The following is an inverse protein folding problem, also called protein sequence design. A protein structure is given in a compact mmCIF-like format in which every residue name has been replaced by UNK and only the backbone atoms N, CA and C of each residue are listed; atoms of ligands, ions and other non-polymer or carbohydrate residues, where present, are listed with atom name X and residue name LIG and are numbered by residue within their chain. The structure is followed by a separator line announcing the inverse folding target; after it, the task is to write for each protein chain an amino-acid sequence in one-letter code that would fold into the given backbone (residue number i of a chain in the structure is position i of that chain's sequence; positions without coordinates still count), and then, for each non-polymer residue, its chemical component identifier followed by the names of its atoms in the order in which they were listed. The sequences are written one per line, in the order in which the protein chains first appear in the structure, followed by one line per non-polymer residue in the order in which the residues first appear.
data_IF_594898567313
#
_entry.id   IF_594898567313
#
_cell.length_a   1.000
_cell.length_b   1.000
_cell.length_c   1.000
_cell.angle_alpha   90.00
_cell.angle_beta   90.00
_cell.angle_gamma   90.00
#
_symmetry.space_group_name_H-M   'P 1'
#
loop_
_entity.id
_entity.type
_entity.pdbx_description
1 polymer ?
#
# COMPACT_ATOMS: atom_id res chain seq x y z
N UNK A 1 13.40 29.28 46.30
CA UNK A 1 14.68 29.13 46.49
C UNK A 1 15.44 27.91 45.63
N UNK A 2 15.94 27.74 44.59
CA UNK A 2 17.15 29.46 44.28
C UNK A 2 17.09 28.74 42.90
N UNK A 3 16.99 30.08 41.99
CA UNK A 3 17.80 30.15 40.67
C UNK A 3 18.82 29.79 40.11
N UNK A 4 19.21 29.60 38.99
CA UNK A 4 20.09 29.90 38.45
C UNK A 4 20.61 29.28 37.05
N UNK A 5 20.24 30.31 36.28
CA UNK A 5 21.17 31.55 35.16
C UNK A 5 21.93 30.65 34.46
N UNK A 6 21.30 30.97 32.52
CA UNK A 6 22.00 31.16 31.79
C UNK A 6 23.24 31.19 31.51
N UNK A 7 23.83 30.84 30.77
CA UNK A 7 25.08 31.36 29.53
C UNK A 7 24.69 31.40 28.13
N UNK A 8 24.51 32.01 27.66
CA UNK A 8 24.81 32.84 26.31
C UNK A 8 26.53 32.46 26.05
N UNK A 9 26.52 32.12 24.84
CA UNK A 9 28.08 32.37 23.91
C UNK A 9 27.73 33.08 22.63
N UNK A 10 28.32 33.99 22.04
CA UNK A 10 28.22 34.61 20.91
C UNK A 10 28.76 33.77 19.60
N UNK A 11 28.69 34.31 18.61
CA UNK A 11 29.48 34.48 17.47
C UNK A 11 30.82 34.30 17.21
N UNK A 12 30.93 33.98 16.00
CA UNK A 12 32.23 34.82 15.17
C UNK A 12 31.79 34.43 13.53
N UNK A 13 31.53 35.16 12.88
CA UNK A 13 31.81 34.94 11.60
C UNK A 13 33.18 35.66 10.93
N UNK A 14 33.66 34.86 9.74
CA UNK A 14 35.04 35.03 8.95
C UNK A 14 34.24 34.22 7.26
N UNK A 15 34.11 35.10 6.52
CA UNK A 15 34.25 36.45 5.89
C UNK A 15 35.56 35.98 4.83
N UNK A 16 35.45 36.22 3.29
CA UNK A 16 36.22 36.36 2.33
C UNK A 16 36.92 35.45 1.78
N UNK A 17 36.95 34.79 0.12
CA UNK A 17 37.35 35.56 -0.70
C UNK A 17 37.04 35.28 -2.12
N UNK A 18 37.18 35.87 -2.99
CA UNK A 18 36.50 35.92 -4.05
C UNK A 18 37.68 35.91 -5.12
N UNK A 19 37.62 34.89 -5.99
CA UNK A 19 38.40 35.08 -7.49
C UNK A 19 37.80 34.56 -8.16
N UNK A 20 37.17 35.61 -9.60
CA UNK A 20 36.92 35.38 -10.47
C UNK A 20 38.82 35.36 -11.71
N UNK A 21 38.69 34.14 -12.09
CA UNK A 21 39.45 34.50 -13.47
C UNK A 21 38.80 34.12 -14.72
N UNK A 22 39.32 35.63 -15.52
CA UNK A 22 38.90 35.65 -17.11
C UNK A 22 40.04 35.14 -17.52
N UNK A 23 39.70 34.28 -18.97
CA UNK A 23 40.82 34.26 -19.81
C UNK A 23 39.95 34.09 -21.24
N UNK A 24 40.42 34.83 -22.12
CA UNK A 24 39.79 35.39 -23.48
C UNK A 24 40.08 34.07 -24.39
N UNK A 25 39.16 34.18 -25.28
CA UNK A 25 39.07 34.54 -26.91
C UNK A 25 40.58 34.11 -27.78
N UNK A 26 40.27 33.12 -28.25
CA UNK A 26 40.82 33.30 -29.56
C UNK A 26 39.90 32.65 -31.05
N UNK A 27 39.66 33.54 -31.55
CA UNK A 27 38.70 32.72 -33.27
C UNK A 27 39.59 32.21 -34.16
N UNK A 28 39.01 31.97 -34.88
CA UNK A 28 39.28 31.16 -36.22
C UNK A 28 37.94 30.90 -37.34
N UNK A 29 38.16 31.87 -37.73
CA UNK A 29 37.16 31.63 -38.81
C UNK A 29 37.70 30.47 -39.95
N UNK A 30 36.49 30.00 -40.60
CA UNK A 30 36.74 29.55 -41.92
C UNK A 30 35.48 29.29 -42.95
N UNK A 31 34.88 29.86 -43.46
CA UNK A 31 33.98 30.06 -44.37
C UNK A 31 33.80 28.32 -45.15
N UNK A 32 32.99 28.18 -45.30
CA UNK A 32 32.26 27.08 -46.77
C UNK A 32 30.88 27.18 -46.79
N UNK A 33 29.66 27.13 -47.76
CA UNK A 33 28.89 26.92 -48.29
C UNK A 33 27.59 26.06 -48.12
N UNK A 34 26.57 26.73 -48.13
CA UNK A 34 24.90 26.56 -48.30
C UNK A 34 24.50 25.27 -49.17
N UNK A 35 24.11 24.31 -48.28
CA UNK A 35 23.16 23.06 -49.12
C UNK A 35 21.54 23.30 -48.73
N UNK A 36 20.84 22.91 -49.23
CA UNK A 36 19.78 23.23 -48.82
C UNK A 36 19.00 22.03 -47.96
N UNK A 37 18.38 22.85 -46.58
CA UNK A 37 17.62 22.36 -45.37
C UNK A 37 16.81 21.69 -46.34
N UNK A 38 16.34 20.68 -46.47
CA UNK A 38 15.00 19.58 -46.35
C UNK A 38 14.28 19.74 -44.59
N UNK A 39 13.31 21.23 -44.47
CA UNK A 39 12.83 20.50 -43.39
C UNK A 39 11.92 19.31 -43.07
N UNK A 40 12.62 18.47 -42.11
CA UNK A 40 11.91 17.27 -42.05
C UNK A 40 10.90 17.51 -40.71
N UNK A 41 9.82 17.79 -40.68
CA UNK A 41 8.92 17.97 -39.52
C UNK A 41 9.25 17.17 -38.60
N UNK A 42 9.90 16.72 -38.16
CA UNK A 42 9.94 15.74 -36.52
C UNK A 42 8.91 15.78 -35.87
N UNK A 43 7.56 15.15 -36.30
CA UNK A 43 6.76 14.83 -35.43
C UNK A 43 7.29 13.54 -34.19
N UNK A 44 7.70 14.05 -33.71
CA UNK A 44 8.59 12.84 -31.89
C UNK A 44 7.38 13.19 -31.24
N UNK A 45 6.71 12.58 -31.27
CA UNK A 45 5.82 11.84 -29.91
C UNK A 45 7.06 11.35 -28.83
N UNK A 46 7.13 12.41 -27.95
CA UNK A 46 7.76 11.18 -27.12
C UNK A 46 7.62 10.36 -26.56
N UNK A 47 7.81 9.02 -26.52
CA UNK A 47 7.39 8.40 -26.04
C UNK A 47 8.68 8.25 -24.96
N UNK A 48 8.67 8.39 -24.14
CA UNK A 48 9.12 8.18 -22.83
C UNK A 48 9.86 6.60 -22.78
N UNK A 49 11.02 6.21 -22.81
CA UNK A 49 11.33 4.89 -22.05
C UNK A 49 11.53 5.04 -20.66
N UNK A 50 10.51 4.09 -19.86
CA UNK A 50 10.77 3.68 -18.69
C UNK A 50 12.35 3.37 -18.27
N UNK A 51 13.00 3.15 -19.06
CA UNK A 51 14.24 2.29 -18.90
C UNK A 51 15.30 3.30 -18.03
N UNK A 52 15.67 2.73 -16.86
CA UNK A 52 16.37 2.84 -15.84
C UNK A 52 15.33 3.74 -14.62
N UNK A 53 14.11 3.49 -14.78
CA UNK A 53 13.58 4.69 -13.92
C UNK A 53 13.73 4.05 -12.53
N UNK A 54 13.77 5.18 -11.43
CA UNK A 54 13.96 3.97 -9.74
C UNK A 54 12.55 4.09 -9.32
N UNK A 55 11.83 3.26 -8.45
CA UNK A 55 10.48 3.25 -7.95
C UNK A 55 10.86 3.00 -6.67
N UNK A 56 10.50 3.52 -5.75
CA UNK A 56 10.73 3.35 -4.26
C UNK A 56 9.18 2.98 -3.91
N UNK A 57 8.42 2.08 -3.29
CA UNK A 57 7.42 1.47 -2.76
C UNK A 57 7.69 1.33 -1.75
N UNK A 58 6.99 2.36 -0.97
CA UNK A 58 6.40 1.62 0.43
C UNK A 58 5.49 0.97 0.44
N UNK A 59 6.17 -0.40 1.61
CA UNK A 59 4.72 -1.10 1.39
C UNK A 59 4.71 -2.29 2.89
N UNK A 60 3.86 -2.35 3.02
CA UNK A 60 3.22 -3.10 4.11
C UNK A 60 3.75 -4.67 3.75
N UNK A 61 4.39 -4.89 5.07
CA UNK A 61 4.97 -6.40 4.99
C UNK A 61 4.20 -7.54 5.53
N UNK A 62 2.86 -7.96 4.46
CA UNK A 62 1.46 -8.77 4.53
C UNK A 62 1.70 -9.01 3.32
N UNK A 63 0.78 -10.38 3.50
CA UNK A 63 0.27 -11.41 2.37
C UNK A 63 0.15 -10.58 1.02
N UNK A 64 -0.97 -9.53 0.97
CA UNK A 64 -1.43 -8.91 -0.09
C UNK A 64 -0.41 -8.36 -0.70
N UNK A 65 0.77 -8.22 -0.74
CA UNK A 65 2.11 -7.84 -1.18
C UNK A 65 2.53 -8.66 -2.12
N UNK A 66 2.16 -9.91 -2.01
CA UNK A 66 3.23 -10.90 -2.57
C UNK A 66 3.44 -10.64 -3.86
N UNK A 67 2.45 -10.42 -4.86
CA UNK A 67 2.74 -9.83 -6.40
C UNK A 67 3.67 -9.27 -6.94
N UNK A 68 3.97 -8.17 -5.44
CA UNK A 68 5.17 -7.34 -5.74
C UNK A 68 6.28 -7.87 -5.37
N UNK A 69 6.43 -8.84 -4.82
CA UNK A 69 8.05 -9.45 -4.10
C UNK A 69 8.15 -10.42 -5.44
N UNK A 70 7.06 -11.34 -6.17
CA UNK A 70 6.93 -12.24 -7.18
C UNK A 70 7.37 -11.66 -8.08
N UNK A 71 6.60 -10.26 -8.62
CA UNK A 71 7.35 -9.46 -9.71
C UNK A 71 8.53 -9.06 -9.96
N UNK A 72 9.57 -8.41 -8.34
CA UNK A 72 11.19 -8.38 -8.06
C UNK A 72 11.69 -9.69 -8.09
N UNK A 73 11.19 -10.50 -7.57
CA UNK A 73 12.12 -12.11 -7.60
C UNK A 73 11.88 -12.40 -9.26
N UNK A 74 10.91 -12.62 -9.89
CA UNK A 74 10.80 -12.84 -11.31
C UNK A 74 11.66 -12.05 -12.09
N UNK A 75 11.69 -10.92 -11.69
CA UNK A 75 12.45 -9.61 -12.46
C UNK A 75 11.62 -8.74 -13.89
N UNK A 76 10.53 -9.27 -13.22
CA UNK A 76 9.57 -8.47 -14.47
C UNK A 76 9.51 -6.77 -14.65
N UNK A 77 9.85 -6.37 -13.41
CA UNK A 77 10.10 -4.85 -13.22
C UNK A 77 11.36 -4.52 -13.93
N UNK A 78 12.27 -5.47 -14.01
CA UNK A 78 13.63 -5.43 -14.59
C UNK A 78 13.08 -5.52 -16.28
N UNK A 79 13.07 -6.29 -16.79
CA UNK A 79 12.24 -6.64 -17.81
C UNK A 79 11.98 -5.69 -18.50
N UNK A 80 10.45 -4.49 -18.02
CA UNK A 80 10.32 -3.57 -17.89
C UNK A 80 11.10 -2.34 -17.57
N UNK A 81 11.96 -1.77 -17.84
CA UNK A 81 13.17 -1.15 -17.54
C UNK A 81 13.20 -0.24 -16.37
N UNK A 82 12.42 -0.76 -15.02
CA UNK A 82 12.36 -0.39 -13.81
C UNK A 82 13.30 -0.84 -12.66
N UNK A 83 13.75 -0.05 -11.71
CA UNK A 83 14.53 -0.29 -10.83
C UNK A 83 13.41 -0.22 -9.47
N UNK A 84 12.78 -1.25 -9.00
CA UNK A 84 12.11 -1.31 -8.04
C UNK A 84 12.74 -1.62 -6.64
N UNK A 85 12.78 -0.70 -5.58
CA UNK A 85 13.06 -1.01 -4.52
C UNK A 85 11.84 -1.08 -3.44
N UNK A 86 11.44 -1.61 -2.28
CA UNK A 86 10.67 -1.63 -1.51
C UNK A 86 10.93 -1.03 0.30
N UNK A 87 10.48 -0.15 0.60
CA UNK A 87 10.55 0.02 2.04
C UNK A 87 9.28 -0.54 2.69
N UNK A 88 9.79 -0.72 3.80
CA UNK A 88 8.68 -1.33 4.94
C UNK A 88 7.99 -0.03 5.51
N UNK A 89 6.51 -0.48 5.76
CA UNK A 89 6.03 0.80 6.66
C UNK A 89 5.16 -0.03 7.20
N UNK A 90 4.01 0.54 8.60
CA UNK A 90 3.38 0.10 9.43
C UNK A 90 1.80 0.05 9.01
N UNK A 91 1.51 1.56 8.58
CA UNK A 91 0.42 1.76 7.87
C UNK A 91 0.66 2.08 6.72
N UNK A 92 -0.35 2.03 5.72
CA UNK A 92 -0.70 2.75 4.50
C UNK A 92 -0.43 4.32 4.65
N UNK A 93 -1.23 4.98 5.10
CA UNK A 93 -1.72 6.23 5.20
C UNK A 93 -0.62 6.96 6.33
N UNK A 94 0.11 6.57 6.79
CA UNK A 94 1.58 7.10 7.34
C UNK A 94 2.54 7.12 6.28
N UNK A 95 2.48 6.83 5.23
CA UNK A 95 3.38 6.93 3.80
C UNK A 95 2.99 7.71 2.86
N UNK A 96 1.63 8.65 3.39
CA UNK A 96 1.24 9.91 2.07
C UNK A 96 2.16 10.80 2.66
N UNK A 97 2.56 11.29 3.46
CA UNK A 97 3.55 12.65 3.28
C UNK A 97 4.97 12.09 2.28
N UNK A 98 5.09 10.85 2.54
CA UNK A 98 6.38 10.56 1.47
C UNK A 98 6.14 10.24 -0.03
N UNK A 99 4.60 9.84 -0.20
CA UNK A 99 4.55 9.70 -1.54
C UNK A 99 4.33 11.43 -1.89
N UNK A 100 3.63 12.33 -1.12
CA UNK A 100 3.48 13.36 -1.81
C UNK A 100 4.57 14.41 -2.05
N UNK A 101 5.72 14.30 -0.83
CA UNK A 101 6.99 14.50 -0.71
C UNK A 101 8.23 14.08 -2.35
N UNK A 102 7.26 12.89 -2.99
CA UNK A 102 8.00 12.26 -3.99
C UNK A 102 9.19 11.09 -3.54
N UNK A 103 9.32 10.86 -1.91
CA UNK A 103 10.61 10.04 -1.54
C UNK A 103 10.37 9.04 -1.72
N UNK A 104 8.65 8.01 -1.73
CA UNK A 104 8.29 6.80 -2.21
C UNK A 104 7.40 7.48 -3.64
N UNK A 105 7.06 6.46 -4.33
CA UNK A 105 6.46 6.76 -5.61
C UNK A 105 4.96 6.21 -5.58
N UNK A 106 5.21 4.69 -5.23
CA UNK A 106 3.33 3.76 -5.03
C UNK A 106 4.40 3.31 -3.58
N UNK A 107 2.34 3.54 -2.98
CA UNK A 107 2.23 2.89 -1.71
C UNK A 107 1.92 1.63 -2.15
N UNK A 108 2.60 0.45 -1.69
CA UNK A 108 1.87 -0.60 -1.94
C UNK A 108 1.51 -1.42 -0.71
N UNK A 109 -0.27 -2.58 -0.88
CA UNK A 109 -0.74 -3.01 -0.12
C UNK A 109 -1.53 -1.98 0.69
N UNK A 110 -1.61 -0.87 0.21
CA UNK A 110 -3.01 0.48 0.24
C UNK A 110 -4.43 -0.05 0.38
N UNK A 111 -4.98 -0.17 1.48
CA UNK A 111 -6.36 -0.20 1.64
C UNK A 111 -7.18 1.14 0.91
N UNK A 112 -7.68 -0.21 0.15
CA UNK A 112 -8.57 0.79 -1.26
C UNK A 112 -9.76 2.13 0.00
N UNK A 113 -10.18 1.53 1.21
CA UNK A 113 -10.97 2.27 1.79
C UNK A 113 -10.62 3.55 2.10
N UNK A 114 -9.36 3.78 2.92
CA UNK A 114 -8.68 4.81 3.13
C UNK A 114 -7.90 6.06 2.03
N UNK A 115 -8.15 5.30 0.93
CA UNK A 115 -7.28 6.26 -0.59
C UNK A 115 -8.37 6.37 -1.21
N UNK A 116 -9.71 6.15 -1.23
CA UNK A 116 -10.94 6.11 -1.20
C UNK A 116 -11.78 7.25 -0.64
N UNK A 117 -11.44 7.64 0.36
CA UNK A 117 -11.98 8.39 1.27
C UNK A 117 -10.97 9.67 1.13
N UNK A 118 -9.93 9.84 1.28
CA UNK A 118 -8.68 10.52 0.92
C UNK A 118 -9.26 11.40 -0.64
N UNK A 119 -9.42 10.51 -1.30
CA UNK A 119 -9.99 11.02 -3.01
C UNK A 119 -11.26 11.82 -2.64
N UNK A 120 -12.25 11.39 -2.08
CA UNK A 120 -13.41 11.82 -1.55
C UNK A 120 -13.42 12.94 -0.36
N UNK A 121 -12.40 13.15 0.04
CA UNK A 121 -12.51 14.70 0.54
C UNK A 121 -11.61 15.74 0.01
N UNK A 122 -10.76 15.22 -1.05
CA UNK A 122 -9.80 16.39 -1.63
C UNK A 122 -8.87 16.14 -0.88
N UNK A 123 -8.54 15.09 -0.26
CA UNK A 123 -7.07 15.30 0.77
C UNK A 123 -5.82 14.84 -0.19
N UNK A 124 -5.97 14.23 -1.46
CA UNK A 124 -4.83 14.41 -2.67
C UNK A 124 -5.67 13.71 -3.64
N UNK A 125 -5.31 13.66 -4.74
CA UNK A 125 -6.00 13.00 -5.67
C UNK A 125 -5.43 11.43 -6.14
N UNK A 126 -5.67 10.57 -6.12
CA UNK A 126 -5.50 9.10 -5.81
C UNK A 126 -5.09 8.86 -7.65
N UNK A 127 -4.50 8.12 -7.62
CA UNK A 127 -4.25 7.17 -9.14
C UNK A 127 -3.93 6.02 -8.60
N UNK A 128 -4.76 4.87 -8.71
CA UNK A 128 -4.70 3.14 -8.28
C UNK A 128 -4.27 2.90 -9.87
N UNK A 129 -2.74 2.17 -9.53
CA UNK A 129 -1.91 1.75 -10.40
C UNK A 129 -2.59 -0.06 -11.13
N UNK A 130 -2.37 -1.07 -9.24
CA UNK A 130 -3.03 -2.18 -10.16
C UNK A 130 -3.46 -2.52 -8.31
N UNK A 131 -4.19 -3.46 -8.72
CA UNK A 131 -4.77 -4.92 -7.68
C UNK A 131 -3.57 -5.37 -6.78
N UNK A 132 -3.80 -5.06 -5.57
CA UNK A 132 -2.84 -6.24 -5.25
C UNK A 132 -3.61 -7.60 -4.27
N UNK A 133 -4.41 -7.97 -3.56
CA UNK A 133 -5.45 -9.24 -3.42
C UNK A 133 -6.72 -8.56 -3.19
N UNK A 134 -7.29 -9.93 -3.52
CA UNK A 134 -8.77 -10.23 -2.96
C UNK A 134 -8.79 -11.23 -1.81
N UNK A 135 -9.52 -11.25 -1.21
CA UNK A 135 -9.33 -12.08 0.03
C UNK A 135 -9.86 -13.71 -0.32
N UNK A 136 -9.49 -14.29 0.66
CA UNK A 136 -9.93 -15.43 0.59
C UNK A 136 -10.44 -15.85 1.84
N UNK A 137 -11.18 -16.77 2.23
CA UNK A 137 -11.79 -17.45 3.86
C UNK A 137 -9.81 -18.03 4.20
N UNK A 138 -10.44 -17.27 5.72
CA UNK A 138 -9.11 -17.45 6.14
C UNK A 138 -7.72 -16.63 6.21
N UNK A 139 -7.91 -16.39 5.29
CA UNK A 139 -6.77 -15.43 5.20
C UNK A 139 -6.55 -13.52 5.98
N UNK A 140 -8.06 -13.23 6.22
CA UNK A 140 -8.27 -11.78 7.16
C UNK A 140 -9.32 -12.51 7.68
N UNK A 141 -9.46 -12.05 9.54
CA UNK A 141 -10.05 -12.18 10.26
C UNK A 141 -9.92 -12.26 11.65
N UNK A 142 -11.19 -12.54 12.48
CA UNK A 142 -10.99 -11.70 14.22
C UNK A 142 -10.66 -12.77 14.77
N UNK A 143 -9.84 -12.65 15.64
CA UNK A 143 -9.08 -13.49 16.36
C UNK A 143 -9.42 -13.24 17.73
N UNK A 144 -9.59 -13.92 19.11
CA UNK A 144 -9.58 -13.59 20.51
C UNK A 144 -9.04 -14.59 21.36
N UNK A 145 -8.32 -14.48 22.69
CA UNK A 145 -7.79 -15.57 23.31
C UNK A 145 -8.95 -15.81 23.78
N UNK A 146 -8.85 -17.50 24.06
CA UNK A 146 -9.94 -18.66 24.50
C UNK A 146 -10.29 -17.76 26.31
N UNK A 147 -9.51 -17.27 26.80
CA UNK A 147 -10.11 -16.41 28.19
C UNK A 147 -10.86 -15.51 28.02
N UNK A 148 -11.13 -14.70 26.71
CA UNK A 148 -11.87 -13.76 26.46
C UNK A 148 -13.11 -13.91 26.67
N UNK A 149 -13.42 -15.65 26.34
CA UNK A 149 -15.15 -16.07 26.15
C UNK A 149 -15.43 -15.77 25.37
N UNK A 150 -15.07 -15.43 24.09
CA UNK A 150 -15.38 -14.72 22.46
C UNK A 150 -15.40 -16.03 21.61
N UNK A 151 -16.01 -16.75 20.79
CA UNK A 151 -16.54 -18.11 20.32
C UNK A 151 -16.92 -17.35 19.37
N UNK A 152 -17.72 -16.68 18.94
CA UNK A 152 -18.47 -16.67 17.74
C UNK A 152 -18.46 -14.77 17.42
N UNK A 153 -19.12 -14.55 16.30
CA UNK A 153 -19.66 -13.18 16.09
C UNK A 153 -20.30 -12.39 16.98
N UNK A 154 -21.10 -13.17 17.39
CA UNK A 154 -22.23 -12.45 17.95
C UNK A 154 -21.62 -12.18 19.78
N UNK A 155 -20.48 -12.43 20.23
CA UNK A 155 -19.79 -12.04 21.27
C UNK A 155 -18.99 -11.08 21.31
N UNK A 156 -18.58 -10.74 19.65
CA UNK A 156 -17.88 -9.51 20.12
C UNK A 156 -18.84 -8.41 20.03
N UNK A 157 -20.14 -8.36 20.09
CA UNK A 157 -21.26 -7.15 20.83
C UNK A 157 -20.75 -6.44 22.33
N UNK A 158 -20.16 -5.04 22.83
CA UNK A 158 -19.65 -4.25 23.42
C UNK A 158 -18.12 -4.83 23.43
N UNK A 159 -17.70 -5.72 23.03
CA UNK A 159 -15.88 -5.70 22.67
C UNK A 159 -15.32 -4.74 22.47
N UNK A 160 -14.24 -4.30 22.64
CA UNK A 160 -13.08 -3.70 21.92
C UNK A 160 -12.38 -4.83 20.66
N UNK A 161 -12.34 -4.73 19.25
CA UNK A 161 -11.24 -4.66 18.62
C UNK A 161 -10.08 -4.20 18.30
N UNK A 162 -9.01 -4.52 17.95
CA UNK A 162 -8.04 -4.04 17.57
C UNK A 162 -7.96 -3.79 16.09
N UNK A 163 -7.96 -3.18 15.35
CA UNK A 163 -7.45 -3.00 13.86
C UNK A 163 -6.41 -1.80 13.25
N UNK A 164 -6.01 -1.83 12.27
CA UNK A 164 -4.69 -1.01 12.09
C UNK A 164 -5.18 -0.18 11.58
N UNK A 165 -6.00 0.69 11.19
CA UNK A 165 -6.33 2.12 11.31
C UNK A 165 -8.20 1.87 11.22
N UNK A 166 -8.54 2.79 11.82
CA UNK A 166 -10.17 2.96 12.23
C UNK A 166 -10.83 3.21 10.65
N UNK A 167 -11.60 3.35 10.20
CA UNK A 167 -12.17 3.71 9.48
C UNK A 167 -11.97 3.53 7.89
N UNK A 168 -11.29 1.75 7.82
CA UNK A 168 -10.39 1.26 6.66
C UNK A 168 -11.47 -0.15 6.19
N UNK A 169 -10.26 -1.00 5.29
CA UNK A 169 -10.91 -2.32 5.14
C UNK A 169 -11.26 -2.62 5.99
N UNK A 170 -10.24 -3.36 7.16
CA UNK A 170 -10.93 -3.85 8.05
C UNK A 170 -11.77 -3.38 8.83
N UNK A 171 -12.47 -2.60 8.95
CA UNK A 171 -13.00 -2.07 10.06
C UNK A 171 -14.74 -2.28 8.97
N UNK A 172 -14.63 -1.75 7.95
CA UNK A 172 -15.42 -2.38 6.75
C UNK A 172 -15.40 -4.05 6.90
N UNK A 173 -15.06 -4.18 6.20
CA UNK A 173 -15.47 -6.15 6.17
C UNK A 173 -16.13 -6.82 7.81
N UNK A 174 -15.35 -6.37 8.61
CA UNK A 174 -15.91 -6.97 10.23
C UNK A 174 -17.29 -6.51 10.05
N UNK A 175 -17.48 -5.29 9.95
CA UNK A 175 -18.93 -4.75 10.09
C UNK A 175 -19.75 -5.38 9.17
N UNK A 176 -19.19 -5.69 7.77
CA UNK A 176 -20.19 -6.54 7.34
C UNK A 176 -20.84 -7.52 7.52
N UNK A 177 -19.41 -8.88 7.65
CA UNK A 177 -19.89 -9.53 8.32
C UNK A 177 -20.62 -9.38 9.79
N UNK A 178 -20.19 -8.94 10.75
CA UNK A 178 -21.39 -8.84 11.44
C UNK A 178 -22.94 -8.63 11.40
N UNK A 179 -22.86 -7.38 11.04
CA UNK A 179 -24.29 -7.19 10.42
C UNK A 179 -24.89 -8.53 9.69
N UNK A 180 -24.36 -9.10 8.97
CA UNK A 180 -24.69 -10.54 8.32
C UNK A 180 -25.33 -11.47 9.22
N UNK A 181 -24.15 -11.50 9.86
CA UNK A 181 -24.67 -12.63 11.33
C UNK A 181 -25.85 -11.61 13.01
N UNK A 182 -26.10 -10.75 12.26
CA UNK A 182 -27.24 -10.03 13.16
C UNK A 182 -26.68 -9.04 14.15
N UNK A 183 -25.34 -9.17 14.28
CA UNK A 183 -24.48 -8.07 15.18
C UNK A 183 -24.41 -6.88 14.91
N UNK A 184 -25.56 -5.63 15.85
CA UNK A 184 -25.13 -4.02 16.02
C UNK A 184 -24.02 -3.88 15.56
N UNK A 185 -23.13 -3.72 14.75
CA UNK A 185 -22.03 -2.86 14.81
C UNK A 185 -21.55 -1.70 15.43
N UNK A 186 -22.52 -1.10 15.67
CA UNK A 186 -22.54 0.15 17.00
C UNK A 186 -22.01 -0.29 18.57
N UNK A 187 -22.66 -1.50 18.65
CA UNK A 187 -21.71 -2.25 20.27
C UNK A 187 -20.43 -2.56 19.99
N UNK A 188 -19.70 -2.56 18.87
CA UNK A 188 -18.00 -2.77 18.54
C UNK A 188 -17.58 -1.31 18.75
N UNK A 189 -16.75 -1.48 19.60
CA UNK A 189 -15.41 -0.92 20.08
C UNK A 189 -14.35 -1.10 19.05
N UNK A 190 -13.63 0.07 18.19
CA UNK A 190 -12.41 0.05 17.51
C UNK A 190 -11.42 0.73 18.14
N UNK A 191 -9.94 -0.17 17.95
CA UNK A 191 -8.79 0.98 18.88
C UNK A 191 -8.31 0.77 17.29
N UNK A 192 -7.28 2.05 17.15
CA UNK A 192 -5.97 1.49 16.47
C UNK A 192 -4.58 0.70 17.19
N UNK A 193 -4.36 0.08 16.64
CA UNK A 193 -2.78 -0.74 16.87
C UNK A 193 -2.40 -1.33 15.87
N UNK A 194 -0.73 -1.07 15.52
CA UNK A 194 -0.64 -1.23 14.41
C UNK A 194 -0.32 -2.97 14.64
N UNK A 195 -0.37 -4.04 13.44
CA UNK A 195 -0.45 -5.32 13.34
C UNK A 195 0.97 -6.03 13.92
N UNK A 196 2.20 -5.09 13.88
CA UNK A 196 3.24 -5.75 15.18
C UNK A 196 2.62 -5.92 16.27
N UNK A 197 2.19 -5.07 16.99
CA UNK A 197 1.96 -4.79 18.39
C UNK A 197 0.67 -5.68 18.86
N UNK A 198 -0.44 -5.94 17.75
CA UNK A 198 -2.06 -6.40 17.68
C UNK A 198 -1.62 -8.02 18.41
N UNK A 199 -0.78 -8.48 18.43
CA UNK A 199 -0.86 -10.25 19.14
C UNK A 199 -0.34 -9.71 20.67
N UNK A 200 0.86 -8.85 20.70
CA UNK A 200 1.03 -8.27 21.92
C UNK A 200 0.15 -8.04 23.20
N UNK A 201 -0.73 -6.84 22.32
CA UNK A 201 -2.23 -6.45 23.11
C UNK A 201 -2.93 -7.14 23.05
N UNK A 202 -3.23 -8.02 22.52
CA UNK A 202 -4.88 -9.15 22.78
C UNK A 202 -4.14 -10.00 24.03
N UNK A 203 -2.52 -10.69 23.70
CA UNK A 203 -2.40 -11.12 25.27
C UNK A 203 -2.14 -10.49 26.07
N UNK A 204 -2.00 -9.83 26.12
CA UNK A 204 -2.38 -8.61 27.74
C UNK A 204 -3.12 -7.90 28.03
N UNK A 205 -4.45 -8.64 27.19
CA UNK A 205 -5.75 -8.28 27.76
C UNK A 205 -6.34 -6.67 27.11
N UNK A 206 -5.18 -6.09 26.57
CA UNK A 206 -5.85 -4.38 26.53
C UNK A 206 -7.11 -4.71 25.22
N UNK A 207 -7.36 -5.10 24.52
CA UNK A 207 -8.19 -5.59 23.50
C UNK A 207 -8.85 -7.25 23.85
N UNK A 208 -10.25 -7.34 23.33
CA UNK A 208 -10.47 -8.74 23.46
C UNK A 208 -10.62 -9.38 22.12
N UNK A 209 -10.48 -8.88 21.40
CA UNK A 209 -9.85 -9.19 19.91
C UNK A 209 -8.99 -8.11 19.04
N UNK A 210 -8.54 -8.83 18.23
CA UNK A 210 -7.86 -8.06 16.96
C UNK A 210 -8.41 -8.72 15.43
N UNK A 211 -8.50 -7.60 14.56
CA UNK A 211 -9.00 -7.86 13.13
C UNK A 211 -7.78 -7.75 12.51
N UNK A 212 -7.27 -9.38 12.17
CA UNK A 212 -5.68 -9.10 11.34
C UNK A 212 -5.86 -9.81 10.28
N UNK A 213 -4.70 -9.54 9.17
CA UNK A 213 -4.39 -10.16 8.08
C UNK A 213 -2.84 -10.98 8.63
N UNK A 214 -2.78 -11.85 7.35
CA UNK A 214 -1.83 -12.30 7.26
C UNK A 214 -0.23 -11.59 6.91
N UNK A 215 0.93 -12.22 7.92
CA UNK A 215 1.33 -12.84 8.55
C UNK A 215 0.35 -12.99 10.08
N UNK A 216 -0.28 -11.53 10.48
CA UNK A 216 -0.55 -10.91 12.30
C UNK A 216 -1.58 -12.01 12.46
N UNK A 217 -2.51 -12.83 11.77
CA UNK A 217 -3.88 -13.22 12.41
C UNK A 217 -3.09 -14.92 12.29
N UNK A 218 -2.38 -15.57 11.73
CA UNK A 218 -1.36 -17.13 12.21
C UNK A 218 -0.21 -17.02 13.17
N UNK A 219 0.40 -15.62 13.46
CA UNK A 219 0.89 -15.56 14.55
C UNK A 219 0.24 -15.15 15.66
N UNK A 220 -1.46 -14.70 16.01
CA UNK A 220 -1.92 -14.25 17.00
C UNK A 220 -2.62 -16.41 17.26
N UNK A 221 -2.81 -16.96 16.06
CA UNK A 221 -3.54 -18.37 16.31
C UNK A 221 -2.18 -18.86 16.85
N UNK A 222 -1.17 -18.73 16.41
CA UNK A 222 -0.01 -19.59 16.72
C UNK A 222 0.17 -19.05 18.56
N UNK A 223 0.05 -18.06 19.09
CA UNK A 223 0.31 -17.34 20.16
C UNK A 223 -0.93 -18.34 21.22
N UNK A 224 -1.81 -18.71 20.18
CA UNK A 224 -2.83 -19.55 21.44
C UNK A 224 -4.48 -18.88 21.02
N UNK A 225 -4.72 -17.37 20.46
CA UNK A 225 -5.86 -17.04 20.04
C UNK A 225 -6.51 -18.15 19.23
N UNK A 226 -7.83 -18.10 18.73
CA UNK A 226 -8.73 -18.77 18.25
C UNK A 226 -9.19 -17.71 17.07
N UNK A 227 -9.87 -18.34 15.51
CA UNK A 227 -10.42 -17.76 14.87
C UNK A 227 -11.68 -17.51 15.19
N UNK A 228 -12.41 -16.62 15.52
CA UNK A 228 -13.73 -16.10 15.95
C UNK A 228 -14.99 -16.04 14.62
N UNK A 229 -14.25 -15.13 13.42
CA UNK A 229 -14.81 -15.19 12.43
C UNK A 229 -14.25 -14.44 11.05
N UNK A 230 -14.14 -15.69 10.15
CA UNK A 230 -12.98 -14.46 8.90
C UNK A 230 -14.35 -13.45 8.06
N UNK A 231 -13.13 -12.44 8.00
CA UNK A 231 -13.90 -11.00 7.50
C UNK A 231 -13.82 -11.32 5.94
N UNK A 232 -13.54 -12.22 5.24
CA UNK A 232 -14.33 -12.39 3.82
C UNK A 232 -15.08 -13.81 3.45
N UNK A 233 -16.22 -13.55 4.24
CA UNK A 233 -16.85 -14.23 3.81
C UNK A 233 -18.45 -13.35 3.81
N UNK A 234 -19.43 -14.24 3.46
CA UNK A 234 -20.77 -13.71 3.04
C UNK A 234 -20.71 -12.12 2.07
N UNK A 235 -21.06 -11.04 2.56
CA UNK A 235 -21.28 -9.82 1.89
C UNK A 235 -19.82 -9.28 1.68
N UNK A 236 -18.56 -9.95 1.99
CA UNK A 236 -17.43 -9.35 2.12
C UNK A 236 -16.41 -10.75 1.30
N UNK A 237 -17.49 -11.86 0.58
CA UNK A 237 -16.34 -13.19 0.18
C UNK A 237 -15.37 -12.43 -0.98
N UNK A 238 -14.54 -12.49 -1.15
CA UNK A 238 -13.65 -12.45 -2.17
C UNK A 238 -13.44 -11.05 -2.67
N UNK A 239 -13.59 -10.06 -1.42
CA UNK A 239 -13.85 -8.70 -1.41
C UNK A 239 -12.60 -8.14 -2.05
N UNK A 240 -12.06 -7.34 -2.82
CA UNK A 240 -10.71 -6.44 -3.24
C UNK A 240 -10.44 -5.98 -1.55
N UNK A 241 -8.97 -6.26 -1.29
CA UNK A 241 -8.71 -5.34 0.08
C UNK A 241 -7.81 -4.20 -0.23
N UNK A 242 -6.88 -4.33 -1.32
CA UNK A 242 -6.37 -3.76 -1.25
C UNK A 242 -5.36 -3.19 -2.66
N UNK A 243 -4.59 -2.61 -2.85
CA UNK A 243 -3.95 -1.86 -4.21
C UNK A 243 -2.37 -0.98 -4.23
N UNK A 244 -2.50 -1.05 -5.30
CA UNK A 244 -0.72 -0.08 -5.43
C UNK A 244 -1.51 1.83 -6.11
N UNK A 245 -0.94 2.38 -5.27
CA UNK A 245 -1.48 3.72 -5.35
C UNK A 245 -0.63 4.75 -5.31
N UNK A 246 -0.81 5.49 -6.17
CA UNK A 246 0.14 6.68 -6.19
C UNK A 246 -0.52 7.72 -6.85
N UNK A 247 -0.08 9.39 -7.00
CA UNK A 247 -0.72 10.07 -6.66
C UNK A 247 -0.83 10.42 -8.27
N UNK A 248 -2.22 11.21 -9.08
CA UNK A 248 -2.38 11.21 -10.70
C UNK A 248 -1.52 11.95 -11.15
N UNK A 249 -1.09 12.93 -9.93
CA UNK A 249 0.51 14.00 -10.96
C UNK A 249 1.25 13.20 -11.21
N UNK A 250 2.04 12.24 -10.16
CA UNK A 250 2.96 11.31 -10.22
C UNK A 250 3.32 10.66 -11.77
N UNK A 251 1.87 10.00 -11.66
CA UNK A 251 1.30 9.19 -12.94
C UNK A 251 1.56 10.36 -14.32
N UNK A 252 0.68 11.45 -14.30
CA UNK A 252 0.72 11.91 -15.63
C UNK A 252 2.32 12.68 -15.92
N UNK A 253 3.20 13.04 -14.95
CA UNK A 253 4.47 13.05 -15.21
C UNK A 253 5.70 11.80 -15.97
N UNK A 254 5.04 10.97 -15.02
CA UNK A 254 5.66 9.85 -15.65
C UNK A 254 4.90 8.50 -16.47
N UNK A 255 3.90 8.68 -17.48
CA UNK A 255 3.42 7.96 -17.50
C UNK A 255 3.78 6.21 -18.13
N UNK A 256 4.76 6.43 -18.98
CA UNK A 256 5.77 5.57 -19.12
C UNK A 256 6.13 4.77 -18.12
N UNK A 257 5.98 5.05 -16.99
CA UNK A 257 6.64 4.61 -15.64
C UNK A 257 5.70 3.76 -15.24
N UNK A 258 4.24 4.74 -15.06
CA UNK A 258 3.51 4.46 -14.35
C UNK A 258 2.81 3.18 -15.15
N UNK A 259 2.56 3.40 -16.50
CA UNK A 259 2.17 2.23 -17.03
C UNK A 259 3.49 0.56 -16.97
N UNK A 260 4.44 0.69 -17.41
CA UNK A 260 5.41 -0.10 -17.20
C UNK A 260 5.37 -1.03 -15.71
N UNK A 261 5.15 -0.25 -14.70
CA UNK A 261 4.88 -0.48 -13.38
C UNK A 261 3.89 -1.06 -12.86
N UNK A 262 2.56 -0.92 -13.42
CA UNK A 262 1.18 -1.25 -13.81
C UNK A 262 1.27 -3.25 -14.24
N UNK A 263 1.61 -2.69 -15.19
CA UNK A 263 2.22 -4.16 -16.58
C UNK A 263 2.88 -5.23 -15.79
N UNK A 264 3.86 -4.79 -15.17
CA UNK A 264 4.91 -5.69 -14.45
C UNK A 264 4.48 -6.75 -13.13
N UNK A 265 3.54 -5.59 -12.47
CA UNK A 265 2.84 -6.02 -11.84
C UNK A 265 1.87 -7.21 -11.82
N UNK A 266 1.19 -6.42 -12.65
CA UNK A 266 0.17 -7.37 -12.91
C UNK A 266 0.53 -8.65 -14.05
N UNK A 267 1.66 -8.69 -14.06
CA UNK A 267 2.43 -10.27 -14.87
C UNK A 267 2.65 -10.96 -13.43
N UNK A 268 3.26 -10.16 -12.67
CA UNK A 268 3.78 -10.85 -11.05
C UNK A 268 2.04 -11.18 -10.07
N UNK A 269 1.00 -10.80 -10.19
CA UNK A 269 -0.37 -10.96 -9.62
C UNK A 269 0.02 -12.52 -10.56
N UNK A 270 -0.42 -12.13 -11.61
CA UNK A 270 -0.28 -13.58 -12.84
C UNK A 270 0.45 -14.79 -12.43
N UNK A 271 1.36 -14.46 -11.94
CA UNK A 271 2.41 -15.65 -11.61
C UNK A 271 2.23 -16.10 -10.53
N UNK A 272 1.85 -15.21 -9.39
CA UNK A 272 1.81 -15.54 -7.79
C UNK A 272 0.72 -16.46 -7.98
N UNK A 273 -0.53 -16.35 -8.52
CA UNK A 273 -1.63 -17.14 -8.60
C UNK A 273 -1.21 -18.42 -9.33
N UNK A 274 -0.78 -18.37 -10.31
CA UNK A 274 0.01 -19.54 -11.00
C UNK A 274 0.73 -20.60 -10.47
N UNK A 275 1.53 -19.68 -9.74
CA UNK A 275 2.66 -20.65 -8.76
C UNK A 275 2.56 -20.31 -7.35
N UNK A 276 1.63 -21.08 -6.52
CA UNK A 276 1.53 -20.84 -5.11
C UNK A 276 2.60 -21.35 -4.41
N UNK A 277 3.19 -21.92 -4.65
CA UNK A 277 4.83 -22.36 -3.69
C UNK A 277 5.88 -21.14 -3.88
N UNK A 278 5.85 -20.35 -5.33
CA UNK A 278 6.85 -19.12 -5.35
C UNK A 278 6.51 -17.91 -4.11
N UNK A 279 4.82 -18.06 -3.88
CA UNK A 279 4.28 -16.77 -2.70
C UNK A 279 4.84 -17.60 -1.59
N UNK A 280 4.93 -18.64 -1.39
CA UNK A 280 5.44 -19.38 -0.25
C UNK A 280 6.96 -19.28 -0.18
N UNK A 281 7.52 -19.12 -1.04
CA UNK A 281 9.05 -18.77 -0.78
C UNK A 281 9.37 -17.73 -0.62
N UNK A 282 8.41 -17.01 -1.07
CA UNK A 282 8.70 -15.25 -1.06
C UNK A 282 8.51 -14.72 0.68
N UNK A 283 7.11 -14.81 0.76
CA UNK A 283 6.73 -14.65 2.27
C UNK A 283 7.73 -14.15 3.21
N UNK A 284 8.92 -15.36 3.58
CA UNK A 284 9.62 -14.98 4.84
C UNK A 284 10.75 -14.10 4.81
N UNK A 285 11.01 -13.69 3.17
CA UNK A 285 11.66 -12.84 2.88
C UNK A 285 11.27 -10.91 2.78
N UNK A 286 10.04 -11.10 3.27
CA UNK A 286 9.54 -9.72 3.36
C UNK A 286 8.96 -9.32 4.44
N UNK A 287 8.52 -10.70 5.21
CA UNK A 287 7.04 -10.30 6.40
C UNK A 287 8.40 -11.25 7.48
N UNK A 288 7.34 -11.33 8.74
CA UNK A 288 7.52 -12.05 9.77
C UNK A 288 7.56 -13.41 10.26
N UNK A 289 7.17 -13.92 9.21
CA UNK A 289 6.98 -15.74 8.89
C UNK A 289 7.84 -16.07 8.76
N UNK A 290 7.16 -17.67 9.58
CA UNK A 290 8.50 -18.09 8.79
C UNK A 290 8.36 -19.22 7.95
N UNK A 291 9.46 -19.85 6.84
CA UNK A 291 8.99 -20.95 6.26
C UNK A 291 8.00 -21.84 6.47
N UNK A 292 7.99 -22.57 7.48
CA UNK A 292 7.31 -23.37 8.31
C UNK A 292 5.45 -22.73 8.62
N UNK A 293 5.46 -21.39 8.32
CA UNK A 293 4.29 -20.97 8.66
C UNK A 293 3.95 -20.79 6.73
N UNK A 294 4.77 -19.99 6.42
CA UNK A 294 4.56 -20.12 4.78
C UNK A 294 4.07 -20.98 4.15
N UNK A 295 4.33 -22.16 4.42
CA UNK A 295 4.06 -23.60 3.92
C UNK A 295 2.63 -23.34 3.79
N UNK A 296 1.66 -23.55 5.06
CA UNK A 296 0.07 -23.56 5.23
C UNK A 296 -0.62 -22.91 5.04
N UNK A 297 -0.04 -21.17 4.92
CA UNK A 297 -0.88 -20.16 5.39
C UNK A 297 -1.67 -19.92 4.11
N UNK A 298 -3.05 -19.72 4.70
CA UNK A 298 -4.17 -19.45 3.21
C UNK A 298 -3.60 -18.10 2.77
N UNK A 299 -3.79 -18.24 1.57
CA UNK A 299 -3.43 -17.45 0.29
C UNK A 299 -4.10 -16.94 -0.30
N UNK A 300 -4.96 -15.04 -0.16
CA UNK A 300 -5.30 -14.58 -1.24
C UNK A 300 -5.26 -15.17 -2.68
N UNK A 301 -6.03 -14.39 -3.12
CA UNK A 301 -6.11 -14.02 -4.87
C UNK A 301 -5.70 -12.95 -5.37
N UNK A 302 -4.64 -12.97 -6.41
CA UNK A 302 -4.09 -11.95 -7.18
C UNK A 302 -4.43 -11.37 -7.95
N UNK A 303 -5.39 -10.35 -7.91
CA UNK A 303 -6.02 -10.24 -9.52
C UNK A 303 -5.15 -9.26 -10.38
N UNK A 304 -4.91 -9.87 -11.69
CA UNK A 304 -4.09 -9.43 -12.42
C UNK A 304 -4.30 -8.08 -13.18
N UNK A 305 -5.77 -7.51 -13.04
CA UNK A 305 -6.15 -6.26 -13.60
C UNK A 305 -7.18 -5.56 -12.30
N UNK A 306 -7.08 -4.37 -12.07
CA UNK A 306 -8.12 -3.55 -11.15
C UNK A 306 -9.23 -3.11 -12.14
N UNK A 307 -10.59 -3.31 -11.79
CA UNK A 307 -11.52 -2.81 -12.53
C UNK A 307 -12.52 -1.87 -12.27
N UNK A 308 -13.58 -1.18 -12.97
CA UNK A 308 -14.13 -0.18 -12.63
C UNK A 308 -15.12 -0.69 -11.11
N UNK A 309 -15.62 -2.12 -11.56
CA UNK A 309 -16.48 -2.59 -11.05
C UNK A 309 -16.24 -3.18 -9.52
N UNK A 310 -14.23 -2.92 -9.46
CA UNK A 310 -13.54 -3.48 -8.52
C UNK A 310 -13.97 -2.75 -7.31
N UNK A 311 -13.52 -1.37 -8.00
CA UNK A 311 -13.38 -0.34 -7.00
C UNK A 311 -15.18 0.45 -6.84
N UNK A 312 -16.21 0.09 -7.85
CA UNK A 312 -17.51 0.09 -7.28
C UNK A 312 -18.04 -0.24 -6.36
N UNK A 313 -17.76 -1.79 -6.16
CA UNK A 313 -18.13 -2.66 -5.29
C UNK A 313 -17.75 -2.22 -3.47
N UNK A 314 -16.34 -1.73 -3.59
CA UNK A 314 -16.11 -1.09 -2.28
C UNK A 314 -16.54 0.32 -2.11
N UNK A 315 -16.82 0.98 -2.96
CA UNK A 315 -17.70 2.47 -2.87
C UNK A 315 -18.96 2.01 -2.61
N UNK A 316 -19.65 1.23 -2.97
CA UNK A 316 -20.83 0.64 -2.49
C UNK A 316 -20.93 0.16 -0.90
N UNK A 317 -19.94 -0.32 -0.78
CA UNK A 317 -20.13 -0.75 0.63
C UNK A 317 -19.55 -0.20 1.63
N UNK A 318 -19.05 1.05 1.19
CA UNK A 318 -18.46 1.78 2.40
C UNK A 318 -19.81 2.95 2.10
N UNK A 319 -20.42 3.39 1.17
CA UNK A 319 -21.77 4.55 1.48
C UNK A 319 -22.58 3.31 2.75
N UNK A 320 -23.01 1.67 2.30
CA UNK A 320 -23.41 1.33 3.17
C UNK A 320 -23.55 1.08 4.62
N UNK A 321 -21.75 0.82 4.48
CA UNK A 321 -21.42 1.16 6.13
C UNK A 321 -21.01 2.47 6.59
N UNK A 322 -22.00 3.79 6.38
CA UNK A 322 -21.47 5.12 6.65
C UNK A 322 -20.42 5.67 6.15
N UNK A 323 -19.71 5.23 5.54
CA UNK A 323 -18.26 5.68 4.87
C UNK A 323 -18.53 6.88 3.62
N UNK A 324 -17.58 7.98 3.65
CA UNK A 324 -17.98 8.65 2.86
C UNK A 324 -16.57 8.01 1.13
N UNK A 325 -17.69 7.83 -0.06
CA UNK A 325 -17.14 7.33 -1.15
C UNK A 325 -16.78 8.48 -2.74
N UNK A 326 -16.16 7.92 -3.33
CA UNK A 326 -16.45 9.05 -4.63
C UNK A 326 -17.58 8.66 -5.40
N UNK A 327 -18.06 9.39 -5.89
CA UNK A 327 -19.22 9.35 -6.79
C UNK A 327 -19.06 8.41 -7.86
N UNK A 328 -17.45 8.88 -8.79
CA UNK A 328 -17.31 8.04 -9.59
C UNK A 328 -15.86 7.74 -9.55
N UNK A 329 -15.42 6.36 -9.99
CA UNK A 329 -13.98 5.62 -9.34
C UNK A 329 -13.29 5.42 -10.28
N UNK A 330 -13.96 5.13 -12.11
CA UNK A 330 -13.59 5.40 -13.02
C UNK A 330 -12.14 6.07 -13.55
N UNK A 331 -12.22 7.14 -13.04
CA UNK A 331 -11.50 8.02 -13.51
C UNK A 331 -9.98 7.95 -12.25
N UNK A 332 -10.13 7.25 -11.06
CA UNK A 332 -9.07 6.96 -10.54
C UNK A 332 -8.04 5.26 -10.99
N UNK A 333 -8.46 4.56 -11.95
CA UNK A 333 -7.80 3.62 -12.43
C UNK A 333 -6.90 4.19 -13.46
N UNK A 334 -5.51 3.68 -13.50
CA UNK A 334 -4.49 3.99 -14.39
C UNK A 334 -4.77 3.46 -15.60
N UNK A 335 -5.21 3.87 -16.70
CA UNK A 335 -5.50 3.20 -18.26
C UNK A 335 -4.51 2.54 -18.71
#
# INVERSE_FOLDING_TARGET
MTFTRARRASLAAAGVAVAAILVAACSSSSSSSAGPVSSASAGGGASGTAAGTSIVVGSLPVLDTAGLQVAIKEGFFKQAGLNVTVESVAQSTAAIPDLLHGSIQVIGGGNYVSFLEAQAHATFSVEFLAPAVDCTTNDYGVAAMPSSGITTASDLAGKTIAVNLTQNIQTLTTNAVLTADGVSTAAVKYVEIPFPDMVAALKAGRVNAISAVEPFLSAALAAGAKLVTSTCTGPAANFPMSGYITTQTWAQQHPAAAKAFQQALEKGNAYANAHPSVVRTVLPTYTSMTSAAAATVPLGTYPSSLTVTSLGTIATLMKSGGLTAPSDVSSLILP
#
